data_IF_531086787359
#
_entry.id   IF_531086787359
#
_cell.length_a   1.000
_cell.length_b   1.000
_cell.length_c   1.000
_cell.angle_alpha   90.00
_cell.angle_beta   90.00
_cell.angle_gamma   90.00
#
_symmetry.space_group_name_H-M   'P 1'
#
loop_
_entity.id
_entity.type
_entity.pdbx_description
1 polymer ?
#
# COMPACT_ATOMS: atom_id res chain seq x y z
N UNK A 1 0.66 -27.99 8.33
CA UNK A 1 0.15 -26.40 8.63
C UNK A 1 -0.11 -25.86 7.29
N UNK A 2 0.23 -27.08 6.05
CA UNK A 2 0.42 -26.48 4.70
C UNK A 2 -0.98 -25.48 4.05
N UNK A 3 -1.65 -26.01 4.68
CA UNK A 3 -3.52 -25.66 4.10
C UNK A 3 -3.09 -23.64 4.13
N UNK A 4 -2.79 -23.76 5.83
CA UNK A 4 -2.37 -22.41 6.20
C UNK A 4 -1.46 -21.60 5.90
N UNK A 5 -0.19 -21.88 5.48
CA UNK A 5 0.60 -21.22 4.68
C UNK A 5 0.15 -20.97 3.46
N UNK A 6 -0.33 -22.15 2.60
CA UNK A 6 -0.08 -21.52 1.59
C UNK A 6 -1.54 -20.75 1.25
N UNK A 7 -2.71 -20.29 1.91
CA UNK A 7 -3.49 -19.62 2.01
C UNK A 7 -2.88 -17.75 2.61
N UNK A 8 -1.84 -17.95 3.43
CA UNK A 8 -1.10 -16.85 3.99
C UNK A 8 0.04 -16.58 2.59
N UNK A 9 0.69 -17.43 1.90
CA UNK A 9 1.55 -17.05 0.34
C UNK A 9 0.17 -16.27 -0.58
N UNK A 10 -0.78 -16.69 -0.84
CA UNK A 10 -1.85 -16.51 -1.66
C UNK A 10 -2.12 -15.37 -1.05
N UNK A 11 -2.58 -15.12 0.09
CA UNK A 11 -2.93 -13.75 0.42
C UNK A 11 -2.02 -12.62 0.57
N UNK A 12 -0.61 -13.06 1.00
CA UNK A 12 0.99 -12.19 0.22
C UNK A 12 0.64 -11.59 -1.18
N UNK A 13 0.27 -12.76 -1.88
CA UNK A 13 0.84 -12.27 -3.17
C UNK A 13 -0.58 -11.10 -3.46
N UNK A 14 -1.75 -11.57 -3.37
CA UNK A 14 -2.66 -10.75 -3.51
C UNK A 14 -2.50 -8.92 -3.29
N UNK A 15 -2.11 -9.12 -2.17
CA UNK A 15 -1.86 -7.75 -1.46
C UNK A 15 -0.74 -7.28 -1.50
N UNK A 16 -0.02 -7.69 -2.42
CA UNK A 16 1.30 -7.71 -3.00
C UNK A 16 1.20 -6.56 -4.60
N UNK A 17 0.12 -7.24 -5.30
CA UNK A 17 -0.05 -6.87 -6.32
C UNK A 17 -1.37 -5.43 -6.06
N UNK A 18 -1.95 -5.81 -5.60
CA UNK A 18 -3.02 -5.00 -5.13
C UNK A 18 -2.52 -3.48 -4.73
N UNK A 19 -1.52 -3.63 -3.74
CA UNK A 19 -0.65 -2.46 -3.27
C UNK A 19 -0.04 -1.87 -4.38
N UNK A 20 1.12 -2.61 -4.88
CA UNK A 20 1.25 -2.16 -6.19
C UNK A 20 0.53 -1.08 -7.29
N UNK A 21 -0.44 -1.57 -7.32
CA UNK A 21 -1.66 -1.15 -8.12
C UNK A 21 -2.15 0.00 -7.44
N UNK A 22 -2.45 -0.04 -6.35
CA UNK A 22 -3.39 1.03 -5.44
C UNK A 22 -1.86 2.33 -5.33
N UNK A 23 -1.32 2.24 -5.26
CA UNK A 23 0.23 3.17 -4.87
C UNK A 23 -0.05 3.65 -6.63
N UNK A 24 0.36 3.14 -7.40
CA UNK A 24 0.16 3.67 -8.45
C UNK A 24 -0.60 4.44 -9.11
N UNK A 25 -1.93 4.45 -8.70
CA UNK A 25 -3.34 4.83 -8.59
C UNK A 25 -3.50 6.02 -8.16
N UNK A 26 -2.01 6.22 -6.93
CA UNK A 26 -2.28 7.17 -6.20
C UNK A 26 -1.56 8.36 -7.29
N UNK A 27 -2.62 9.81 -7.64
CA UNK A 27 -2.21 10.53 -8.03
C UNK A 27 -0.85 10.93 -7.69
N UNK A 28 0.40 10.57 -9.14
CA UNK A 28 1.72 11.04 -8.54
C UNK A 28 1.88 12.79 -8.41
N UNK A 29 1.87 13.03 -7.05
CA UNK A 29 2.07 14.18 -6.68
C UNK A 29 3.69 14.89 -6.94
N UNK A 30 4.07 14.56 -8.04
CA UNK A 30 5.30 15.01 -8.26
C UNK A 30 4.64 16.03 -9.05
N UNK A 31 4.74 17.36 -8.16
CA UNK A 31 4.56 18.74 -8.73
C UNK A 31 6.14 18.46 -9.11
N UNK A 32 6.61 19.30 -9.86
CA UNK A 32 8.08 19.63 -10.98
C UNK A 32 8.63 20.08 -9.83
N UNK A 33 9.74 20.56 -10.51
CA UNK A 33 10.80 21.36 -9.73
C UNK A 33 10.26 22.62 -9.42
N UNK A 34 9.63 23.40 -10.12
CA UNK A 34 8.47 24.25 -9.42
C UNK A 34 7.69 24.45 -8.04
N UNK A 35 6.93 23.15 -7.81
CA UNK A 35 6.93 22.92 -6.73
C UNK A 35 7.72 22.87 -5.54
N UNK A 36 8.55 22.16 -5.95
CA UNK A 36 9.59 22.03 -5.02
C UNK A 36 10.85 23.57 -4.80
N UNK A 37 10.42 24.34 -5.76
CA UNK A 37 11.47 25.46 -5.03
C UNK A 37 9.80 26.82 -5.08
N UNK A 38 8.76 26.42 -4.58
CA UNK A 38 7.95 27.26 -3.83
C UNK A 38 7.10 28.44 -4.89
N UNK A 39 6.62 27.27 -5.97
CA UNK A 39 5.51 27.95 -6.93
C UNK A 39 4.35 27.34 -6.70
N UNK A 40 3.72 27.22 -5.46
CA UNK A 40 2.47 26.67 -5.49
C UNK A 40 0.83 26.92 -4.71
N UNK A 41 1.10 28.43 -4.82
CA UNK A 41 0.16 28.78 -3.68
C UNK A 41 -1.44 28.74 -4.71
N UNK A 42 -1.28 28.52 -5.72
CA UNK A 42 -2.86 28.73 -6.55
C UNK A 42 -3.29 27.58 -6.97
N UNK A 43 -2.83 26.52 -7.17
CA UNK A 43 -3.35 25.31 -7.71
C UNK A 43 -3.95 23.93 -7.44
N UNK A 44 -3.75 24.18 -5.84
CA UNK A 44 -3.94 22.51 -5.35
C UNK A 44 -5.56 22.62 -4.82
N UNK A 45 -6.54 23.64 -4.93
CA UNK A 45 -7.40 24.01 -4.58
C UNK A 45 -8.91 22.91 -5.06
N UNK A 46 -8.69 22.48 -6.44
CA UNK A 46 -10.06 21.65 -7.06
C UNK A 46 -9.67 20.20 -7.36
N UNK A 47 -9.14 19.67 -6.46
CA UNK A 47 -8.33 18.06 -6.56
C UNK A 47 -8.92 17.13 -5.87
N UNK A 48 -10.65 16.75 -6.41
CA UNK A 48 -11.09 15.82 -5.63
C UNK A 48 -10.52 15.07 -4.13
N UNK A 49 -10.54 15.80 -3.17
CA UNK A 49 -10.04 15.50 -1.79
C UNK A 49 -10.66 14.12 -1.38
N UNK A 50 -11.60 14.05 -1.58
CA UNK A 50 -12.24 12.92 -1.28
C UNK A 50 -12.50 11.42 -1.65
N UNK A 51 -11.63 11.72 -2.96
CA UNK A 51 -11.51 10.47 -3.72
C UNK A 51 -10.42 9.92 -3.18
N UNK A 52 -9.31 11.00 -2.91
CA UNK A 52 -7.91 10.67 -2.76
C UNK A 52 -7.53 10.59 -1.16
N UNK A 53 -8.48 10.97 -0.60
CA UNK A 53 -8.67 10.21 1.38
C UNK A 53 -9.26 9.06 1.05
N UNK A 54 -9.92 8.79 0.58
CA UNK A 54 -10.10 7.02 0.56
C UNK A 54 -9.34 6.48 -0.03
N UNK A 55 -8.86 6.72 -0.83
CA UNK A 55 -7.60 5.98 -1.63
C UNK A 55 -7.17 5.51 -0.57
N UNK A 56 -5.96 6.45 0.00
CA UNK A 56 -5.13 6.22 1.08
C UNK A 56 -5.48 5.52 2.17
N UNK A 57 -6.97 5.54 2.60
CA UNK A 57 -7.43 4.88 3.69
C UNK A 57 -7.66 3.55 2.89
N UNK A 58 -7.59 3.06 1.68
CA UNK A 58 -7.84 1.53 1.83
C UNK A 58 -6.39 0.96 1.47
N UNK A 59 -5.12 2.22 1.05
CA UNK A 59 -4.16 1.81 0.82
C UNK A 59 -3.56 1.18 2.51
N UNK A 60 -3.83 2.33 3.11
CA UNK A 60 -3.44 2.10 4.46
C UNK A 60 -3.55 0.88 4.93
N UNK A 61 -5.02 0.18 5.22
CA UNK A 61 -5.89 -0.92 5.45
C UNK A 61 -5.36 -2.16 4.88
N UNK A 62 -5.14 -1.83 3.44
CA UNK A 62 -4.03 -3.29 2.73
C UNK A 62 -2.48 -3.13 3.51
N UNK A 63 -2.13 -2.23 3.66
CA UNK A 63 -1.07 -1.91 3.73
C UNK A 63 -0.40 -2.82 5.49
N UNK A 64 -1.11 -2.32 6.03
CA UNK A 64 -1.58 -3.26 7.72
C UNK A 64 -1.77 -4.88 6.85
N UNK A 65 -2.83 -4.88 6.85
CA UNK A 65 -3.01 -6.48 6.12
C UNK A 65 -1.56 -7.59 5.33
N UNK A 66 -1.21 -7.13 4.40
CA UNK A 66 -0.03 -7.03 4.20
C UNK A 66 1.31 -7.43 5.02
N UNK A 67 0.99 -6.17 5.95
CA UNK A 67 2.52 -6.58 6.92
C UNK A 67 2.30 -7.63 7.76
N UNK A 68 1.16 -7.77 8.39
CA UNK A 68 0.36 -8.77 9.26
C UNK A 68 0.73 -9.95 8.93
N UNK A 69 0.28 -10.31 7.55
CA UNK A 69 0.78 -11.54 6.26
C UNK A 69 2.21 -11.89 6.53
N UNK A 70 3.15 -10.94 5.96
CA UNK A 70 4.74 -10.87 6.14
C UNK A 70 5.13 -11.22 8.16
N UNK A 71 4.63 -11.19 8.94
CA UNK A 71 5.16 -10.86 10.52
C UNK A 71 4.31 -12.42 10.20
N UNK A 72 3.31 -13.13 10.39
CA UNK A 72 2.54 -14.08 10.87
C UNK A 72 3.71 -15.54 9.69
N UNK A 73 3.87 -15.26 8.75
CA UNK A 73 4.46 -16.14 7.52
C UNK A 73 5.68 -16.26 8.31
N UNK A 74 6.43 -14.87 8.32
CA UNK A 74 7.67 -15.33 9.04
C UNK A 74 7.86 -15.68 10.56
N UNK A 75 7.10 -15.64 11.46
CA UNK A 75 6.62 -16.40 12.36
C UNK A 75 6.58 -18.07 12.60
N UNK A 76 5.88 -18.46 11.53
CA UNK A 76 5.14 -19.22 11.26
C UNK A 76 6.26 -20.12 10.54
N UNK A 77 7.20 -19.71 9.49
CA UNK A 77 8.72 -20.20 9.18
C UNK A 77 9.72 -20.33 9.85
N UNK A 78 9.71 -19.48 11.54
CA UNK A 78 10.90 -19.33 12.04
C UNK A 78 10.53 -20.46 13.27
N UNK A 79 9.25 -20.71 13.40
CA UNK A 79 8.65 -21.62 14.38
C UNK A 79 8.44 -23.20 13.88
N UNK A 80 8.33 -22.93 12.28
CA UNK A 80 8.23 -24.32 12.40
C UNK A 80 10.03 -24.74 11.90
N UNK A 81 11.15 -24.52 11.74
CA UNK A 81 12.19 -24.40 11.86
C UNK A 81 12.48 -24.96 10.08
N UNK A 82 13.61 -25.57 10.26
CA UNK A 82 14.14 -26.14 8.69
C UNK A 82 13.77 -27.45 8.76
#
# INVERSE_FOLDING_TARGET
MDILEFVLQVVLGITSLLLTLLILLHKGRGGGLSDMFGGGMSSALGSSGLAERNLNRFTVVLALVWFVAIVALGLITKFQGL
#
